data_IF_528448002031
#
_entry.id   IF_528448002031
#
_cell.length_a   1.000
_cell.length_b   1.000
_cell.length_c   1.000
_cell.angle_alpha   90.00
_cell.angle_beta   90.00
_cell.angle_gamma   90.00
#
_symmetry.space_group_name_H-M   'P 1'
#
loop_
_entity.id
_entity.type
_entity.pdbx_description
1 polymer ?
#
# COMPACT_ATOMS: atom_id res chain seq x y z
N UNK A 1 -6.49 26.27 2.30
CA UNK A 1 -5.70 24.55 2.01
C UNK A 1 -7.02 23.49 2.57
N UNK A 2 -7.44 22.59 1.66
CA UNK A 2 -7.92 21.56 1.99
C UNK A 2 -6.65 20.27 2.45
N UNK A 3 -6.56 20.30 3.62
CA UNK A 3 -5.65 18.95 3.90
C UNK A 3 -5.88 17.76 3.43
N UNK A 4 -5.19 17.13 2.94
CA UNK A 4 -5.45 15.76 2.00
C UNK A 4 -4.83 14.51 3.69
N UNK A 5 -5.79 13.66 3.47
CA UNK A 5 -5.26 12.71 4.34
C UNK A 5 -5.05 11.52 3.48
N UNK A 6 -3.80 10.52 3.93
CA UNK A 6 -4.18 9.19 2.95
C UNK A 6 -4.28 8.05 3.46
N UNK A 7 -4.65 6.93 2.99
CA UNK A 7 -4.76 6.05 3.61
C UNK A 7 -4.15 4.71 3.12
N UNK A 8 -3.23 3.74 3.45
CA UNK A 8 -2.46 2.44 2.91
C UNK A 8 -3.82 1.78 3.19
N UNK A 9 -3.75 0.44 2.14
CA UNK A 9 -4.78 -0.62 1.71
C UNK A 9 -4.10 -1.71 1.55
N UNK A 10 -4.31 -2.71 1.65
CA UNK A 10 -4.00 -4.18 0.64
C UNK A 10 -4.98 -4.50 0.57
N UNK A 11 -4.92 -5.17 -0.62
CA UNK A 11 -5.98 -6.18 -0.92
C UNK A 11 -5.64 -8.03 -0.94
N UNK A 12 -6.51 -8.57 0.19
CA UNK A 12 -6.00 -10.15 0.19
C UNK A 12 -6.61 -10.74 -1.15
N UNK A 13 -5.36 -11.00 -2.01
CA UNK A 13 -6.13 -11.66 -3.50
C UNK A 13 -6.67 -13.10 -3.10
N UNK A 14 -6.12 -13.59 -2.32
CA UNK A 14 -6.78 -14.87 -2.11
C UNK A 14 -8.42 -14.82 -1.07
N UNK A 15 -8.11 -14.42 0.04
CA UNK A 15 -9.68 -14.23 0.79
C UNK A 15 -10.56 -13.20 0.06
N UNK A 16 -10.29 -12.54 -1.22
CA UNK A 16 -10.87 -11.87 -1.31
C UNK A 16 -11.68 -10.32 -0.83
N UNK A 17 -10.61 -10.06 0.62
CA UNK A 17 -10.67 -8.98 1.17
C UNK A 17 -9.94 -8.37 1.33
N UNK A 18 -10.12 -6.57 1.39
CA UNK A 18 -9.32 -5.60 1.74
C UNK A 18 -9.30 -5.55 3.10
N UNK A 19 -7.63 -6.20 3.79
CA UNK A 19 -7.13 -5.52 4.48
C UNK A 19 -6.61 -4.12 4.83
N UNK A 20 -7.18 -3.41 5.93
CA UNK A 20 -7.16 -2.30 6.33
C UNK A 20 -6.87 -2.32 7.59
N UNK A 21 -6.08 -1.02 8.29
CA UNK A 21 -5.58 -0.91 9.53
C UNK A 21 -7.02 -0.18 9.74
N UNK A 22 -7.76 -0.21 11.11
CA UNK A 22 -8.89 0.61 11.70
C UNK A 22 -8.46 2.30 11.78
N UNK A 23 -7.47 2.36 12.20
CA UNK A 23 -6.84 4.32 12.43
C UNK A 23 -5.30 3.83 11.86
N UNK A 24 -5.18 4.25 10.41
CA UNK A 24 -3.62 4.56 9.60
C UNK A 24 -4.10 5.26 8.96
N UNK A 25 -4.67 6.66 8.99
CA UNK A 25 -4.45 7.78 8.59
C UNK A 25 -3.45 8.64 8.32
N UNK A 26 -2.75 9.43 7.29
CA UNK A 26 -1.44 10.09 7.42
C UNK A 26 -1.56 11.27 6.73
N UNK A 27 -0.84 12.28 7.22
CA UNK A 27 -0.64 13.41 6.45
C UNK A 27 0.50 13.55 5.13
N UNK A 28 1.09 12.61 4.99
CA UNK A 28 1.96 12.46 3.96
C UNK A 28 1.52 11.16 3.25
N UNK A 29 1.75 11.25 1.93
CA UNK A 29 1.83 10.40 0.97
C UNK A 29 2.79 9.05 1.33
N UNK A 30 3.93 9.87 1.73
CA UNK A 30 5.39 8.75 1.89
C UNK A 30 4.78 7.93 3.13
N UNK A 31 4.11 8.46 4.08
CA UNK A 31 3.55 7.48 5.19
C UNK A 31 2.71 6.22 4.87
N UNK A 32 1.84 6.63 4.10
CA UNK A 32 0.83 5.90 3.70
C UNK A 32 1.72 4.57 2.78
N UNK A 33 2.65 5.46 2.18
CA UNK A 33 3.28 3.90 1.50
C UNK A 33 3.71 2.96 1.95
N UNK A 34 4.67 3.19 2.90
CA UNK A 34 5.47 2.60 3.86
C UNK A 34 4.82 1.92 4.92
N UNK A 35 3.09 2.44 5.25
CA UNK A 35 2.45 1.43 5.78
C UNK A 35 2.36 0.11 4.93
N UNK A 36 1.58 0.89 3.56
CA UNK A 36 1.24 -0.34 2.78
C UNK A 36 2.59 -1.42 2.77
N UNK A 37 3.65 -1.07 2.71
CA UNK A 37 4.51 -2.09 2.19
C UNK A 37 4.91 -3.01 3.67
N UNK A 38 4.04 -2.42 5.00
CA UNK A 38 4.28 -3.02 6.33
C UNK A 38 2.69 -3.79 6.20
N UNK A 39 2.28 -3.70 5.21
CA UNK A 39 1.03 -5.18 5.09
C UNK A 39 1.35 -5.95 3.96
N UNK A 40 1.71 -5.54 3.18
CA UNK A 40 2.90 -6.50 2.51
C UNK A 40 3.26 -7.35 2.98
N UNK A 41 4.23 -7.20 4.14
CA UNK A 41 5.21 -8.10 4.73
C UNK A 41 4.42 -9.12 5.86
N UNK A 42 3.29 -8.51 5.89
CA UNK A 42 2.27 -9.30 7.24
C UNK A 42 1.87 -9.69 6.45
N UNK A 43 1.08 -9.65 5.01
CA UNK A 43 0.35 -10.91 4.06
C UNK A 43 1.70 -11.35 3.59
N UNK A 44 2.87 -11.45 3.50
CA UNK A 44 4.21 -12.54 3.37
C UNK A 44 3.98 -13.11 4.50
N UNK A 45 4.07 -13.18 5.54
CA UNK A 45 3.96 -14.28 6.48
C UNK A 45 2.88 -14.61 6.83
N UNK A 46 1.71 -14.11 6.42
CA UNK A 46 0.50 -15.14 6.42
C UNK A 46 0.38 -16.20 5.47
N UNK A 47 1.11 -15.89 4.12
CA UNK A 47 1.20 -17.03 2.90
C UNK A 47 2.60 -17.38 2.87
N UNK A 48 3.36 -17.76 3.96
CA UNK A 48 4.43 -18.55 4.09
C UNK A 48 5.81 -17.57 3.15
N UNK A 49 5.62 -16.83 2.41
CA UNK A 49 6.60 -16.32 1.72
C UNK A 49 6.18 -16.27 0.19
N UNK A 50 5.39 -17.11 -0.21
CA UNK A 50 4.94 -17.37 -1.82
C UNK A 50 3.99 -16.69 -2.54
N UNK A 51 3.29 -15.37 -1.88
CA UNK A 51 3.08 -14.18 -2.97
C UNK A 51 4.67 -13.76 -3.39
N UNK A 52 4.33 -13.92 -5.20
CA UNK A 52 5.42 -13.25 -5.73
C UNK A 52 5.22 -11.55 -6.46
N UNK A 53 5.76 -10.83 -5.61
CA UNK A 53 5.31 -9.75 -5.92
C UNK A 53 5.71 -9.02 -7.22
N UNK A 54 5.01 -8.05 -8.21
CA UNK A 54 5.00 -8.13 -9.20
C UNK A 54 6.16 -6.52 -9.39
N UNK A 55 7.62 -6.47 -9.05
CA UNK A 55 8.14 -5.17 -8.91
C UNK A 55 7.96 -4.39 -10.02
N UNK A 56 7.94 -4.85 -11.95
CA UNK A 56 7.91 -4.39 -13.00
C UNK A 56 6.96 -3.76 -13.04
N UNK A 57 5.40 -4.47 -12.72
CA UNK A 57 4.05 -4.11 -12.56
C UNK A 57 3.68 -2.59 -13.25
N UNK A 58 3.10 -2.02 -13.84
CA UNK A 58 2.30 -0.78 -14.00
C UNK A 58 1.69 -0.41 -12.91
N UNK A 59 1.95 1.06 -12.81
CA UNK A 59 1.48 1.75 -10.96
C UNK A 59 -0.22 1.88 -11.89
N UNK A 60 -1.41 1.63 -11.39
CA UNK A 60 -2.20 2.07 -12.04
C UNK A 60 -3.67 2.38 -11.04
N UNK A 61 -4.46 3.42 -11.62
CA UNK A 61 -5.47 4.01 -10.60
C UNK A 61 -5.13 5.55 -10.92
N UNK A 62 -5.60 6.33 -10.18
CA UNK A 62 -5.53 8.05 -10.36
C UNK A 62 -4.87 7.72 -8.68
N UNK A 63 -4.61 9.36 -8.63
CA UNK A 63 -4.06 10.28 -7.28
C UNK A 63 -4.84 9.81 -6.35
N UNK A 64 -6.65 9.94 -6.37
CA UNK A 64 -7.64 10.00 -5.31
C UNK A 64 -7.32 7.76 -4.31
N UNK A 65 -6.99 7.43 -5.70
CA UNK A 65 -7.05 5.82 -5.27
C UNK A 65 -5.63 5.19 -6.56
N UNK A 66 -4.69 5.21 -5.66
CA UNK A 66 -3.42 4.22 -6.47
C UNK A 66 -2.82 2.62 -5.76
N UNK A 67 -3.53 1.94 -6.90
CA UNK A 67 -2.65 0.71 -6.82
C UNK A 67 -1.19 0.43 -7.39
N UNK A 68 -0.10 0.24 -6.59
CA UNK A 68 1.10 0.27 -6.74
C UNK A 68 2.36 -0.88 -6.86
N UNK A 69 1.28 -1.68 -6.52
CA UNK A 69 2.32 -3.11 -6.42
C UNK A 69 1.12 -4.34 -6.62
N UNK A 70 1.06 -5.45 -6.99
CA UNK A 70 0.86 -6.59 -7.13
C UNK A 70 1.33 -7.75 -6.92
N UNK A 71 1.04 -8.67 -6.74
CA UNK A 71 1.33 -9.48 -6.06
C UNK A 71 0.65 -10.88 -6.30
N UNK A 72 0.94 -12.64 -6.96
CA UNK A 72 0.45 -13.52 -6.81
C UNK A 72 0.53 -14.64 -6.31
N UNK A 73 -0.27 -15.54 -5.52
CA UNK A 73 0.09 -16.61 -5.11
C UNK A 73 0.65 -17.69 -6.14
N UNK A 74 1.98 -18.09 -5.16
CA UNK A 74 2.88 -19.20 -6.41
C UNK A 74 3.52 -18.40 -7.77
N UNK A 75 3.43 -16.94 -7.97
CA UNK A 75 3.31 -16.69 -9.06
C UNK A 75 2.05 -16.79 -10.07
N UNK A 76 1.26 -17.62 -9.72
CA UNK A 76 0.05 -17.70 -10.91
C UNK A 76 -0.82 -16.27 -11.00
N UNK A 77 -0.49 -15.74 -12.03
CA UNK A 77 -1.47 -14.72 -12.99
C UNK A 77 -2.91 -15.02 -12.86
N UNK A 78 -3.20 -16.09 -12.66
CA UNK A 78 -4.47 -16.51 -13.24
C UNK A 78 -5.40 -16.36 -11.99
N UNK A 79 -5.05 -16.45 -10.83
CA UNK A 79 -5.42 -16.11 -9.30
C UNK A 79 -5.41 -14.79 -9.11
N UNK A 80 -6.67 -14.14 -8.35
CA UNK A 80 -6.67 -12.60 -8.07
C UNK A 80 -5.57 -12.35 -7.60
N UNK A 81 -5.26 -11.15 -7.86
CA UNK A 81 -4.36 -10.62 -7.58
C UNK A 81 -4.41 -9.93 -6.06
N UNK A 82 -2.75 -9.95 -5.14
CA UNK A 82 -2.77 -9.24 -3.59
C UNK A 82 -2.40 -7.98 -4.12
N UNK A 83 -2.67 -7.07 -3.39
CA UNK A 83 -1.89 -5.33 -4.16
C UNK A 83 -2.13 -4.53 -3.16
N UNK A 84 -1.35 -3.69 -3.10
CA UNK A 84 -1.04 -2.50 -2.23
C UNK A 84 -0.99 -1.27 -3.24
N UNK A 85 -2.46 -0.76 -1.90
CA UNK A 85 -3.16 0.51 -2.31
C UNK A 85 -2.97 1.88 -1.31
N UNK A 86 -2.77 3.15 -2.35
CA UNK A 86 -2.81 4.44 -1.17
C UNK A 86 -4.25 4.82 -1.44
N UNK A 87 -5.01 5.78 -0.87
CA UNK A 87 -6.07 6.43 -1.09
C UNK A 87 -6.15 7.31 -0.44
N UNK A 88 -6.23 8.69 -1.17
CA UNK A 88 -6.57 10.20 -0.68
C UNK A 88 -7.44 10.25 -0.60
N UNK A 89 -8.16 11.33 0.30
CA UNK A 89 -9.50 11.68 0.76
C UNK A 89 -8.79 13.39 1.10
N UNK A 90 -9.86 14.21 0.82
CA UNK A 90 -9.91 15.59 1.90
C UNK A 90 -10.23 15.23 3.23
N UNK A 91 -9.46 15.42 3.77
CA UNK A 91 -9.85 15.94 5.39
C UNK A 91 -10.63 16.59 5.81
N UNK A 92 -12.70 16.47 5.68
CA UNK A 92 -13.59 16.56 6.50
C UNK A 92 -13.20 16.05 7.75
N UNK A 93 -13.25 17.49 8.94
CA UNK A 93 -12.52 17.48 9.77
C UNK A 93 -13.40 16.08 10.62
N UNK A 94 -12.21 15.18 11.48
CA UNK A 94 -12.33 14.12 13.11
C UNK A 94 -11.50 12.85 11.96
N UNK A 95 -10.91 13.21 11.40
CA UNK A 95 -10.02 11.63 11.36
C UNK A 95 -8.81 11.36 12.10
N UNK A 96 -8.87 10.49 13.05
CA UNK A 96 -7.81 9.99 13.81
C UNK A 96 -6.56 9.64 13.29
N UNK A 97 -5.61 10.47 13.52
CA UNK A 97 -4.29 11.01 12.58
C UNK A 97 -3.73 9.92 13.26
N UNK A 98 -3.17 8.41 12.63
CA UNK A 98 -2.20 7.69 13.13
C UNK A 98 -0.79 7.80 13.72
N UNK A 99 -0.57 8.40 14.80
CA UNK A 99 1.01 8.63 15.67
C UNK A 99 1.71 7.53 14.84
N UNK A 100 2.75 7.76 13.77
CA UNK A 100 2.94 6.79 13.10
C UNK A 100 4.78 6.96 13.62
N UNK A 101 5.57 6.18 14.20
CA UNK A 101 7.05 6.39 14.29
C UNK A 101 7.36 5.40 13.12
N UNK A 102 7.22 5.42 11.40
CA UNK A 102 7.39 4.46 10.77
C UNK A 102 8.76 4.30 10.62
N UNK A 103 9.56 3.68 11.23
CA UNK A 103 11.04 2.72 10.88
C UNK A 103 10.87 1.84 10.95
N UNK A 104 10.28 1.58 9.08
CA UNK A 104 10.25 -0.17 9.00
C UNK A 104 11.90 -0.26 7.58
N UNK A 105 12.98 -1.05 8.14
CA UNK A 105 14.00 -1.77 7.36
C UNK A 105 12.92 -1.84 6.17
N UNK A 106 13.26 -0.95 4.97
CA UNK A 106 13.14 -1.35 3.50
C UNK A 106 14.13 -1.99 2.39
N UNK A 107 13.32 -2.75 1.83
CA UNK A 107 14.94 -3.87 0.89
C UNK A 107 14.73 -2.92 -0.45
N UNK A 108 15.39 -3.37 -1.23
CA UNK A 108 15.85 -2.48 -2.45
C UNK A 108 14.84 -2.34 -3.12
N UNK A 109 14.22 -3.77 -3.37
CA UNK A 109 12.90 -3.39 -3.83
C UNK A 109 11.59 -2.79 -3.23
N UNK A 110 11.53 -2.62 -2.54
CA UNK A 110 10.53 -1.79 -1.50
C UNK A 110 10.76 -0.40 -2.11
N UNK A 111 12.38 -0.03 -1.39
CA UNK A 111 12.85 1.57 -1.99
C UNK A 111 12.47 1.87 -3.53
N UNK A 112 12.80 0.71 -4.11
CA UNK A 112 12.28 1.25 -5.85
C UNK A 112 11.07 1.86 -5.96
N UNK A 113 10.48 0.94 -5.63
CA UNK A 113 8.48 1.06 -5.63
C UNK A 113 8.24 2.36 -4.78
N UNK A 114 9.01 2.86 -3.78
CA UNK A 114 8.33 3.75 -2.97
C UNK A 114 9.21 4.91 -3.83
N UNK A 115 10.33 4.93 -4.33
CA UNK A 115 10.93 6.20 -4.98
C UNK A 115 9.49 6.45 -6.36
N UNK A 116 9.40 5.48 -6.80
CA UNK A 116 8.39 5.43 -8.29
C UNK A 116 7.21 6.06 -7.86
N UNK A 117 6.37 5.80 -6.74
CA UNK A 117 5.03 6.02 -6.12
C UNK A 117 5.03 6.96 -5.41
N UNK A 118 6.37 7.62 -5.10
CA UNK A 118 6.52 9.27 -4.48
C UNK A 118 6.44 10.32 -5.77
N UNK A 119 7.07 10.20 -6.89
CA UNK A 119 6.87 10.62 -7.62
C UNK A 119 5.66 11.00 -8.45
N UNK A 120 4.60 10.41 -8.57
CA UNK A 120 3.44 10.35 -8.79
C UNK A 120 2.30 10.93 -8.47
N UNK A 121 2.92 11.52 -6.67
CA UNK A 121 2.42 12.80 -6.17
C UNK A 121 3.05 13.68 -6.04
N UNK A 122 3.57 14.02 -6.55
CA UNK A 122 4.52 15.19 -7.07
C UNK A 122 3.87 15.38 -8.11
#
# INVERSE_FOLDING_TARGET
MTDMVYQAKAGDGFKRTGLKRTNSFFNTPQEAIVEALALKRKMDTIYNNEIEWDYNGKITGSVEKMSFLRGYLGGDRKTKPFYLQIVSFDSKNNTKLSSTKISKKMNSNDEKIFNKVIKLFK
#
